data_IF_517819310634
#
_entry.id   IF_517819310634
#
_cell.length_a   1.000
_cell.length_b   1.000
_cell.length_c   1.000
_cell.angle_alpha   90.00
_cell.angle_beta   90.00
_cell.angle_gamma   90.00
#
_symmetry.space_group_name_H-M   'P 1'
#
loop_
_entity.id
_entity.type
_entity.pdbx_description
1 polymer ?
#
# COMPACT_ATOMS: atom_id res chain seq x y z
N UNK A 1 23.82 0.80 -25.10
CA UNK A 1 23.28 2.62 -24.82
C UNK A 1 22.47 3.10 -23.63
N UNK A 2 22.31 3.47 -22.70
CA UNK A 2 21.27 4.13 -22.53
C UNK A 2 20.72 5.46 -22.47
N UNK A 3 19.45 5.92 -23.24
CA UNK A 3 19.70 6.78 -23.65
C UNK A 3 19.39 8.10 -22.57
N UNK A 4 20.51 8.84 -21.65
CA UNK A 4 20.03 9.58 -20.91
C UNK A 4 18.80 11.04 -21.57
N UNK A 5 17.80 10.41 -21.09
CA UNK A 5 16.44 11.44 -21.18
C UNK A 5 16.66 12.69 -21.07
N UNK A 6 16.91 13.65 -21.47
CA UNK A 6 17.00 15.20 -21.65
C UNK A 6 15.44 15.54 -20.40
N UNK A 7 15.92 15.47 -19.13
CA UNK A 7 14.71 16.22 -18.34
C UNK A 7 14.49 17.19 -18.78
N UNK A 8 12.46 17.16 -19.21
CA UNK A 8 12.53 18.56 -19.29
C UNK A 8 13.12 19.86 -18.70
N UNK A 9 12.83 21.05 -19.44
CA UNK A 9 12.78 22.37 -18.87
C UNK A 9 12.19 22.71 -17.31
N UNK A 10 11.13 22.18 -17.15
CA UNK A 10 9.98 22.11 -15.83
C UNK A 10 11.09 21.30 -15.03
N UNK A 11 11.39 20.68 -14.90
CA UNK A 11 12.08 19.74 -13.93
C UNK A 11 13.08 20.32 -13.81
N UNK A 12 14.32 21.10 -14.65
CA UNK A 12 15.54 21.69 -13.94
C UNK A 12 15.66 22.87 -13.36
N UNK A 13 13.91 23.17 -13.85
CA UNK A 13 13.85 24.56 -13.30
C UNK A 13 13.16 24.52 -11.89
N UNK A 14 12.26 23.10 -11.14
CA UNK A 14 12.04 23.08 -10.32
C UNK A 14 12.99 22.67 -9.67
N UNK A 15 14.00 21.51 -9.77
CA UNK A 15 15.35 20.81 -9.08
C UNK A 15 16.55 21.99 -8.43
N UNK A 16 16.37 23.04 -9.25
CA UNK A 16 17.13 24.70 -9.01
C UNK A 16 16.57 24.92 -8.44
N UNK A 17 15.54 25.48 -7.78
CA UNK A 17 14.48 26.27 -7.41
C UNK A 17 14.90 25.30 -6.16
N UNK A 18 14.79 23.91 -5.63
CA UNK A 18 14.86 23.46 -4.86
C UNK A 18 16.33 23.51 -4.00
N UNK A 19 17.30 23.30 -5.00
CA UNK A 19 18.56 23.09 -4.82
C UNK A 19 19.14 24.47 -3.58
N UNK A 20 18.41 25.70 -4.59
CA UNK A 20 18.36 27.10 -3.69
C UNK A 20 17.85 27.33 -2.45
N UNK A 21 16.50 26.70 -2.31
CA UNK A 21 15.54 26.79 -0.81
C UNK A 21 16.82 26.10 0.00
N UNK A 22 17.06 24.82 -0.52
CA UNK A 22 18.37 23.94 0.20
C UNK A 22 19.71 24.93 1.14
N UNK A 23 19.95 25.63 0.82
CA UNK A 23 20.49 26.00 0.69
C UNK A 23 20.57 27.62 1.93
N UNK A 24 18.69 28.73 1.13
CA UNK A 24 18.66 29.97 2.02
C UNK A 24 17.46 29.69 2.08
N UNK A 25 16.48 29.13 2.19
CA UNK A 25 15.50 28.92 3.26
C UNK A 25 14.51 27.52 3.18
N UNK A 26 15.59 26.24 3.89
CA UNK A 26 14.71 25.18 3.75
C UNK A 26 13.42 24.78 4.31
N UNK A 27 12.94 26.02 4.76
CA UNK A 27 11.33 25.93 5.59
C UNK A 27 10.69 26.32 4.52
N UNK A 28 10.78 27.27 3.48
CA UNK A 28 9.85 27.04 2.29
C UNK A 28 10.41 25.58 1.70
N UNK A 29 10.83 24.97 1.25
CA UNK A 29 11.81 23.76 0.61
C UNK A 29 10.25 23.03 1.01
N UNK A 30 10.60 22.56 2.26
CA UNK A 30 9.89 21.79 3.28
C UNK A 30 8.10 22.24 3.06
N UNK A 31 7.53 23.44 3.03
CA UNK A 31 6.20 24.04 3.10
C UNK A 31 6.14 23.29 1.27
N UNK A 32 6.97 23.15 0.79
CA UNK A 32 6.34 22.51 -0.98
C UNK A 32 6.35 21.73 -1.23
N UNK A 33 7.42 20.69 -0.53
CA UNK A 33 7.51 19.17 -0.50
C UNK A 33 6.27 18.87 0.31
N UNK A 34 6.12 18.84 1.55
CA UNK A 34 4.81 18.61 2.10
C UNK A 34 3.36 19.16 1.28
N UNK A 35 3.77 19.88 0.58
CA UNK A 35 2.21 20.25 -0.59
C UNK A 35 2.23 19.09 -1.58
N UNK A 36 3.50 19.25 -2.10
CA UNK A 36 3.65 17.66 -3.02
C UNK A 36 3.63 16.43 -2.57
N UNK A 37 3.42 15.66 -1.33
CA UNK A 37 3.28 14.97 -0.94
C UNK A 37 2.46 14.94 -0.56
N UNK A 38 1.17 15.34 -0.08
CA UNK A 38 0.00 15.16 0.36
C UNK A 38 -0.98 15.55 -0.93
N UNK A 39 -0.40 15.62 -1.95
CA UNK A 39 -0.92 15.74 -3.18
C UNK A 39 -1.43 14.40 -3.87
N UNK A 40 -2.37 13.97 -4.28
CA UNK A 40 -2.99 13.10 -5.55
C UNK A 40 -2.96 13.11 -6.49
N UNK A 41 -2.13 12.37 -7.48
CA UNK A 41 -1.59 12.38 -8.58
C UNK A 41 -3.63 12.49 -9.36
N UNK A 42 -3.40 13.47 -10.57
CA UNK A 42 -4.15 13.00 -11.22
C UNK A 42 -4.44 12.04 -11.76
N UNK A 43 -5.57 10.85 -11.86
CA UNK A 43 -5.89 9.88 -12.49
C UNK A 43 -5.00 9.86 -13.52
N UNK A 44 -4.56 8.53 -14.50
CA UNK A 44 -4.38 8.31 -15.73
C UNK A 44 -5.70 7.72 -16.37
N UNK A 45 -5.80 8.07 -17.84
CA UNK A 45 -7.28 8.08 -18.41
C UNK A 45 -7.05 6.11 -18.80
N UNK A 46 -8.01 5.49 -18.47
CA UNK A 46 -8.12 4.48 -18.72
C UNK A 46 -7.35 3.37 -17.55
N UNK A 47 -6.94 3.75 -16.31
CA UNK A 47 -6.79 2.95 -14.98
C UNK A 47 -7.76 3.11 -14.31
N UNK A 48 -8.42 1.64 -13.74
CA UNK A 48 -9.62 1.73 -12.61
C UNK A 48 -10.93 1.46 -12.72
N UNK A 49 -10.99 1.11 -14.00
CA UNK A 49 -12.87 0.60 -13.70
C UNK A 49 -12.11 -1.07 -12.89
N UNK A 50 -13.11 -1.36 -11.77
CA UNK A 50 -12.84 -2.73 -11.37
C UNK A 50 -13.39 -3.65 -11.96
N UNK A 51 -13.14 -4.36 -12.54
CA UNK A 51 -13.56 -5.73 -12.75
C UNK A 51 -14.85 -6.21 -12.89
N UNK A 52 -15.71 -6.69 -14.00
CA UNK A 52 -16.67 -6.91 -14.32
C UNK A 52 -17.55 -8.17 -13.03
N UNK A 53 -18.65 -7.75 -12.71
CA UNK A 53 -19.43 -8.31 -11.64
C UNK A 53 -19.23 -7.73 -9.99
N UNK A 54 -19.01 -8.29 -9.11
CA UNK A 54 -19.33 -7.81 -7.40
C UNK A 54 -19.94 -6.97 -7.32
N UNK A 55 -20.61 -6.90 -6.25
CA UNK A 55 -21.38 -5.94 -5.64
C UNK A 55 -21.15 -4.67 -5.59
N UNK A 56 -21.57 -3.50 -6.32
CA UNK A 56 -21.14 -1.87 -5.49
C UNK A 56 -21.49 -1.72 -4.48
N UNK A 57 -20.94 -0.83 -3.38
CA UNK A 57 -20.99 -0.51 -2.48
C UNK A 57 -20.63 1.11 -2.06
N UNK A 58 -21.48 1.79 -1.47
CA UNK A 58 -20.58 2.92 -0.69
C UNK A 58 -20.82 3.07 0.55
N UNK A 59 -20.06 3.52 1.39
CA UNK A 59 -19.73 3.96 2.85
C UNK A 59 -19.51 5.29 2.85
N UNK A 60 -20.08 5.82 3.71
CA UNK A 60 -20.05 7.37 4.57
C UNK A 60 -18.57 7.19 5.73
N UNK A 61 -17.53 7.79 5.21
CA UNK A 61 -16.17 8.40 5.73
C UNK A 61 -15.86 9.98 6.11
N UNK A 62 -15.61 10.35 7.13
CA UNK A 62 -15.29 11.83 7.41
C UNK A 62 -16.62 12.35 6.28
N UNK A 63 -17.87 12.23 6.18
CA UNK A 63 -18.66 12.90 5.65
C UNK A 63 -18.39 13.20 4.15
N UNK A 64 -17.79 11.84 3.59
CA UNK A 64 -17.23 12.02 2.17
C UNK A 64 -18.23 10.21 1.70
N UNK A 65 -17.99 10.28 0.40
CA UNK A 65 -18.25 8.78 -0.11
C UNK A 65 -16.88 8.11 -0.55
N UNK A 66 -16.95 6.81 0.15
CA UNK A 66 -16.12 6.00 -0.41
C UNK A 66 -16.79 4.64 -1.19
N UNK A 67 -16.01 4.25 -2.63
CA UNK A 67 -16.32 3.60 -3.31
C UNK A 67 -15.80 2.48 -3.47
N UNK A 68 -16.26 0.89 -3.57
CA UNK A 68 -16.20 -0.13 -3.64
C UNK A 68 -16.88 -1.23 -4.23
N UNK A 69 -16.12 -2.34 -4.52
CA UNK A 69 -17.11 -3.40 -4.52
C UNK A 69 -16.77 -4.76 -4.10
N UNK A 70 -17.58 -5.79 -3.74
CA UNK A 70 -17.63 -7.08 -2.73
C UNK A 70 -17.79 -8.37 -3.95
N UNK A 71 -17.00 -9.10 -4.01
CA UNK A 71 -17.03 -10.31 -4.90
C UNK A 71 -17.16 -11.37 -3.89
N UNK A 72 -17.76 -12.27 -4.50
CA UNK A 72 -18.54 -13.18 -3.31
C UNK A 72 -19.43 -13.36 -2.54
N UNK A 73 -19.22 -14.33 -1.34
CA UNK A 73 -20.34 -14.86 -0.46
C UNK A 73 -19.88 -14.84 0.75
N UNK A 74 -18.62 -16.00 0.86
CA UNK A 74 -18.02 -16.70 2.09
C UNK A 74 -17.67 -15.49 3.10
N UNK A 75 -17.26 -16.63 4.23
CA UNK A 75 -17.14 -15.79 5.35
C UNK A 75 -15.59 -15.48 5.40
N UNK A 76 -14.70 -15.76 4.78
CA UNK A 76 -13.41 -15.39 4.59
C UNK A 76 -13.14 -14.44 3.89
N UNK A 77 -12.64 -13.30 4.04
CA UNK A 77 -12.95 -11.74 3.04
C UNK A 77 -11.34 -11.31 3.10
N UNK A 78 -11.04 -11.52 1.92
CA UNK A 78 -9.92 -10.98 1.80
C UNK A 78 -10.03 -9.48 1.24
N UNK A 79 -9.26 -8.54 2.07
CA UNK A 79 -9.46 -6.76 1.52
C UNK A 79 -8.05 -6.83 0.50
N UNK A 80 -8.46 -5.85 -0.47
CA UNK A 80 -7.55 -5.48 -1.04
C UNK A 80 -7.13 -4.00 -1.13
N UNK A 81 -6.09 -3.76 -0.78
CA UNK A 81 -5.62 -2.34 -0.18
C UNK A 81 -4.52 -1.52 -1.09
N UNK A 82 -5.08 -0.77 -2.18
CA UNK A 82 -4.13 -0.06 -3.50
C UNK A 82 -3.49 1.11 -2.64
N UNK A 83 -2.19 1.09 -3.46
CA UNK A 83 -1.23 2.46 -3.11
C UNK A 83 -1.71 4.00 -3.49
N UNK A 84 -0.45 4.42 -3.37
CA UNK A 84 -0.48 5.88 -3.45
C UNK A 84 -0.94 6.39 -4.94
N UNK A 85 -2.04 7.04 -5.28
CA UNK A 85 -2.74 7.55 -7.02
C UNK A 85 -3.16 6.69 -7.56
N UNK A 86 -3.20 5.44 -6.92
CA UNK A 86 -4.10 4.39 -7.23
C UNK A 86 -5.31 3.84 -6.83
N UNK A 87 -5.97 3.40 -7.26
CA UNK A 87 -7.94 2.60 -6.99
C UNK A 87 -7.84 1.13 -6.98
N UNK A 88 -8.56 0.56 -6.08
CA UNK A 88 -8.84 -0.97 -5.96
C UNK A 88 -8.68 -1.71 -7.08
N UNK A 89 -9.17 -1.03 -8.57
CA UNK A 89 -9.07 -1.84 -9.34
C UNK A 89 -7.52 -2.22 -9.80
N UNK A 90 -6.64 -1.51 -9.08
CA UNK A 90 -4.99 -2.09 -9.38
C UNK A 90 -4.71 -3.18 -9.15
N UNK A 91 -5.61 -3.92 -8.11
CA UNK A 91 -5.12 -5.22 -7.49
C UNK A 91 -6.31 -6.39 -8.02
N UNK A 92 -6.66 -5.89 -9.40
CA UNK A 92 -8.18 -6.60 -10.17
C UNK A 92 -7.57 -7.92 -10.43
N UNK A 93 -6.05 -8.11 -10.54
CA UNK A 93 -5.60 -9.67 -10.99
C UNK A 93 -5.71 -10.41 -10.02
N UNK A 94 -5.68 -10.06 -8.73
CA UNK A 94 -5.93 -11.14 -7.42
C UNK A 94 -7.35 -11.31 -7.48
N UNK A 95 -8.35 -10.72 -8.27
CA UNK A 95 -9.68 -10.83 -7.47
C UNK A 95 -10.25 -12.68 -7.74
N UNK A 96 -10.10 -12.71 -9.10
CA UNK A 96 -10.36 -13.98 -9.88
C UNK A 96 -10.12 -15.04 -8.80
N UNK A 97 -8.59 -15.45 -8.96
CA UNK A 97 -7.58 -16.13 -8.27
C UNK A 97 -8.26 -16.23 -6.66
N UNK A 98 -8.42 -15.30 -6.03
CA UNK A 98 -8.97 -15.04 -4.40
C UNK A 98 -10.44 -16.00 -4.72
N UNK A 99 -11.35 -16.07 -5.38
CA UNK A 99 -12.31 -16.51 -6.03
C UNK A 99 -13.01 -17.73 -5.72
N UNK A 100 -11.47 -18.04 -7.07
CA UNK A 100 -11.52 -19.69 -7.04
C UNK A 100 -10.53 -20.22 -6.04
N UNK A 101 -10.02 -19.86 -4.73
CA UNK A 101 -9.50 -19.82 -3.62
C UNK A 101 -10.96 -19.98 -2.74
N UNK A 102 -11.94 -19.82 -3.01
CA UNK A 102 -13.04 -19.74 -1.75
C UNK A 102 -13.58 -18.95 -1.37
N UNK A 103 -12.28 -17.84 -1.57
CA UNK A 103 -12.11 -16.54 -0.74
C UNK A 103 -13.66 -15.33 -1.12
N UNK A 104 -14.14 -14.47 -0.22
CA UNK A 104 -14.71 -12.79 -0.76
C UNK A 104 -13.93 -12.35 -1.33
N UNK A 105 -14.08 -11.11 -1.98
CA UNK A 105 -12.57 -10.62 -1.77
C UNK A 105 -13.72 -8.84 -1.64
N UNK A 106 -13.06 -7.88 -1.63
CA UNK A 106 -13.60 -6.70 -1.24
C UNK A 106 -12.16 -5.52 -1.30
N UNK A 107 -12.35 -5.27 -2.74
CA UNK A 107 -12.04 -3.63 -3.08
C UNK A 107 -12.22 -2.56 -3.07
N UNK A 108 -11.81 -1.57 -2.43
CA UNK A 108 -12.40 0.15 -2.06
C UNK A 108 -11.38 1.11 -3.03
N UNK A 109 -11.80 2.12 -3.23
CA UNK A 109 -11.02 3.50 -3.48
C UNK A 109 -11.07 4.23 -2.07
N UNK A 110 -9.56 4.44 -1.76
CA UNK A 110 -9.57 5.39 -0.70
C UNK A 110 -10.19 6.92 -0.98
N UNK A 111 -10.26 7.77 0.03
CA UNK A 111 -10.87 8.86 -0.09
C UNK A 111 -9.76 9.99 -1.33
N UNK A 112 -10.43 10.79 -1.88
CA UNK A 112 -9.54 11.53 -2.56
C UNK A 112 -9.06 10.33 -4.11
N UNK A 113 -9.11 9.40 -3.91
CA UNK A 113 -8.68 8.38 -5.20
C UNK A 113 -10.03 7.34 -6.06
N UNK A 114 -9.28 7.01 -6.87
CA UNK A 114 -10.56 6.45 -7.60
C UNK A 114 -11.64 6.94 -8.23
N UNK A 115 -12.62 6.70 -7.93
CA UNK A 115 -14.20 6.85 -7.63
C UNK A 115 -14.73 7.62 -6.66
N UNK A 116 -14.04 7.95 -5.22
CA UNK A 116 -14.40 8.09 -4.17
C UNK A 116 -14.28 9.41 -4.27
N UNK A 117 -15.04 10.35 -3.21
CA UNK A 117 -15.05 11.31 -2.87
C UNK A 117 -13.81 12.30 -2.25
N UNK A 118 -13.59 13.42 -2.74
CA UNK A 118 -12.19 14.22 -1.98
C UNK A 118 -12.51 13.64 0.15
N UNK A 119 -11.37 13.87 0.19
CA UNK A 119 -11.50 13.59 1.95
C UNK A 119 -11.12 14.90 2.66
N UNK A 120 -11.10 14.88 3.86
CA UNK A 120 -10.77 15.87 4.26
C UNK A 120 -9.76 17.34 4.21
N UNK A 121 -8.99 16.89 3.34
CA UNK A 121 -7.85 17.38 2.68
C UNK A 121 -8.24 18.15 1.16
N UNK A 122 -9.67 18.19 0.96
CA UNK A 122 -9.90 18.34 -0.22
C UNK A 122 -9.53 17.84 -0.96
N UNK A 123 -10.07 17.89 -2.74
CA UNK A 123 -9.27 17.31 -4.28
C UNK A 123 -8.28 17.48 -3.77
N UNK A 124 -8.04 15.65 -4.78
CA UNK A 124 -6.49 15.47 -4.60
C UNK A 124 -5.66 15.77 -3.69
N UNK A 125 -5.90 15.66 -2.39
CA UNK A 125 -5.18 15.64 -0.97
C UNK A 125 -5.72 14.45 -0.47
N UNK A 126 -4.64 13.71 0.22
CA UNK A 126 -5.06 12.61 1.02
C UNK A 126 -3.79 12.27 2.08
N UNK A 127 -3.70 11.18 2.61
CA UNK A 127 -2.69 10.99 3.63
C UNK A 127 -3.12 9.62 4.16
N UNK A 128 -1.59 8.37 4.78
CA UNK A 128 -1.65 7.37 5.01
C UNK A 128 -3.21 7.25 6.70
N UNK A 129 -3.25 8.23 7.51
CA UNK A 129 -4.17 8.39 8.16
C UNK A 129 -5.45 8.27 7.60
N UNK A 130 -6.04 9.02 6.53
CA UNK A 130 -7.32 8.76 5.95
C UNK A 130 -7.37 7.51 5.57
N UNK A 131 -6.45 7.03 4.65
CA UNK A 131 -6.31 6.03 4.16
C UNK A 131 -6.87 4.46 5.23
N UNK A 132 -6.24 4.62 6.19
CA UNK A 132 -6.52 3.52 7.30
C UNK A 132 -7.81 3.91 8.26
N UNK A 133 -8.38 5.02 8.27
CA UNK A 133 -9.59 5.57 8.53
C UNK A 133 -10.82 5.09 7.74
N UNK A 134 -10.53 4.40 6.05
CA UNK A 134 -11.23 4.43 5.53
C UNK A 134 -11.39 2.47 5.43
N UNK A 135 -10.08 2.20 5.62
CA UNK A 135 -9.77 0.42 5.48
C UNK A 135 -10.90 0.19 6.82
N UNK A 136 -10.79 0.76 8.35
CA UNK A 136 -10.99 0.40 9.11
C UNK A 136 -13.38 0.54 9.03
N UNK A 137 -13.23 1.42 8.39
CA UNK A 137 -14.76 1.46 8.04
C UNK A 137 -15.29 0.59 7.16
N UNK A 138 -14.56 0.17 5.50
CA UNK A 138 -14.70 -0.90 5.07
C UNK A 138 -14.99 -2.21 5.71
N UNK A 139 -13.64 -2.77 6.85
CA UNK A 139 -13.75 -3.81 7.37
C UNK A 139 -15.05 -3.68 8.40
N UNK A 140 -15.47 -2.68 8.83
CA UNK A 140 -16.47 -2.59 10.17
C UNK A 140 -17.91 -3.04 9.04
N UNK A 141 -17.72 -2.43 8.16
CA UNK A 141 -18.67 -2.68 6.88
C UNK A 141 -19.09 -4.31 6.52
N UNK A 142 -17.67 -4.85 5.93
CA UNK A 142 -18.08 -6.19 5.52
C UNK A 142 -17.44 -7.51 6.20
N UNK A 143 -16.79 -7.28 7.30
CA UNK A 143 -16.46 -8.29 8.47
C UNK A 143 -14.97 -8.41 8.44
N UNK A 144 -14.98 -9.24 9.68
CA UNK A 144 -13.57 -9.52 10.05
C UNK A 144 -12.46 -9.69 8.73
N UNK A 145 -11.32 -9.30 8.83
CA UNK A 145 -10.53 -9.47 7.67
C UNK A 145 -10.33 -11.15 7.90
N UNK A 146 -10.16 -11.98 6.91
CA UNK A 146 -9.15 -12.90 7.10
C UNK A 146 -8.24 -12.74 6.15
N UNK A 147 -7.38 -11.91 5.41
CA UNK A 147 -6.84 -11.74 4.51
C UNK A 147 -6.28 -10.22 3.89
N UNK A 148 -5.06 -9.51 4.07
CA UNK A 148 -4.71 -8.42 3.13
C UNK A 148 -4.00 -8.45 2.08
N UNK A 149 -3.90 -8.51 0.89
CA UNK A 149 -3.38 -7.72 -0.09
C UNK A 149 -3.51 -6.52 -0.46
N UNK A 150 -1.86 -5.67 0.08
CA UNK A 150 -1.78 -4.66 0.30
C UNK A 150 -0.31 -4.05 -0.84
N UNK A 151 -0.55 -2.97 -1.46
CA UNK A 151 0.57 -2.51 -2.01
C UNK A 151 1.08 -1.28 -1.67
N UNK A 152 2.23 -1.11 -1.66
CA UNK A 152 2.90 0.20 -1.44
C UNK A 152 2.69 0.79 -0.67
N UNK A 153 1.92 2.03 -0.29
CA UNK A 153 1.64 2.76 0.39
C UNK A 153 -0.05 1.87 1.45
N UNK A 154 -0.47 0.98 0.49
CA UNK A 154 -1.71 -0.23 1.08
C UNK A 154 -1.00 -0.39 2.57
N UNK A 155 0.56 -1.27 1.99
CA UNK A 155 0.95 -2.09 3.20
C UNK A 155 1.35 -1.18 4.42
N UNK A 156 1.41 0.20 4.31
CA UNK A 156 1.80 0.81 5.52
C UNK A 156 -0.02 0.93 6.27
N UNK A 157 -1.01 1.17 5.02
CA UNK A 157 -2.34 1.35 5.55
C UNK A 157 -3.14 0.27 6.35
N UNK A 158 -2.28 -0.76 6.18
CA UNK A 158 -2.80 -2.35 6.60
C UNK A 158 -2.29 -2.29 8.08
N UNK A 159 -1.17 -2.25 8.06
CA UNK A 159 -0.07 -1.89 9.06
C UNK A 159 -0.79 -0.91 10.29
N UNK A 160 -0.87 0.46 10.05
CA UNK A 160 -1.29 1.20 10.69
C UNK A 160 -2.96 0.85 11.17
N UNK A 161 -3.39 0.21 10.18
CA UNK A 161 -5.19 -0.82 10.87
C UNK A 161 -5.18 -1.41 11.72
N UNK A 162 -4.15 -2.32 11.56
CA UNK A 162 -3.44 -3.39 12.95
C UNK A 162 -3.63 -2.81 14.65
N UNK A 163 -3.12 -1.17 15.14
CA UNK A 163 -2.68 -0.38 15.71
C UNK A 163 -4.32 -0.16 16.39
N UNK A 164 -5.44 -0.39 15.66
CA UNK A 164 -6.43 -0.01 15.69
C UNK A 164 -7.41 -1.34 15.93
N UNK A 165 -6.69 -2.24 15.98
CA UNK A 165 -7.39 -3.69 16.39
C UNK A 165 -7.55 -4.64 14.58
N UNK A 166 -7.45 -4.35 13.55
CA UNK A 166 -7.77 -4.63 12.63
C UNK A 166 -6.60 -6.20 12.38
N UNK A 167 -6.61 -7.16 12.77
CA UNK A 167 -5.18 -7.77 12.40
C UNK A 167 -6.21 -8.78 11.80
N UNK A 168 -5.66 -9.30 10.42
CA UNK A 168 -6.19 -10.24 9.83
C UNK A 168 -5.36 -11.68 9.83
N UNK A 169 -6.02 -13.00 9.91
CA UNK A 169 -5.14 -13.93 9.82
C UNK A 169 -4.32 -14.33 8.96
N UNK A 170 -3.96 -13.44 8.03
CA UNK A 170 -2.48 -13.46 6.99
C UNK A 170 -2.45 -12.31 6.24
N UNK A 171 -1.47 -11.40 5.98
CA UNK A 171 -1.13 -10.61 5.03
C UNK A 171 -0.23 -10.86 4.24
N UNK A 172 -0.29 -9.99 2.84
CA UNK A 172 0.32 -9.84 1.74
C UNK A 172 0.81 -8.86 1.14
N UNK A 173 2.18 -8.33 0.96
CA UNK A 173 2.32 -6.99 0.80
C UNK A 173 3.48 -7.03 0.03
N UNK A 174 2.71 -6.25 -1.25
CA UNK A 174 3.55 -6.41 -2.79
C UNK A 174 4.30 -4.90 -2.79
N UNK A 175 5.65 -5.08 -3.41
CA UNK A 175 6.10 -3.42 -3.51
C UNK A 175 5.61 -2.49 -2.45
N UNK A 176 5.71 -3.19 -0.69
CA UNK A 176 5.58 -2.14 0.40
C UNK A 176 6.25 -0.99 0.82
N UNK A 177 5.28 -0.16 0.74
CA UNK A 177 6.29 1.29 1.42
C UNK A 177 6.54 1.03 3.18
N UNK A 178 7.72 0.67 3.50
CA UNK A 178 7.67 0.19 5.15
C UNK A 178 7.87 1.15 6.17
N UNK A 179 8.86 2.39 5.27
CA UNK A 179 8.88 3.65 6.44
C UNK A 179 8.71 4.88 5.89
N UNK A 180 8.59 6.01 6.21
CA UNK A 180 8.53 7.35 5.19
C UNK A 180 10.40 7.57 5.28
N UNK A 181 11.25 7.32 5.89
CA UNK A 181 12.66 7.71 6.04
C UNK A 181 12.61 7.21 4.78
N UNK A 182 12.65 6.07 4.61
CA UNK A 182 13.53 5.03 3.35
C UNK A 182 12.91 5.67 2.09
N UNK A 183 12.15 6.04 1.89
CA UNK A 183 10.98 6.64 0.64
C UNK A 183 11.23 8.24 0.65
N UNK A 184 11.11 8.55 1.46
CA UNK A 184 10.96 10.61 1.80
C UNK A 184 12.11 10.71 1.49
N UNK A 185 13.25 10.49 1.91
CA UNK A 185 14.48 10.98 1.85
C UNK A 185 15.05 11.36 0.29
N UNK A 186 15.10 9.57 -0.64
CA UNK A 186 15.03 9.57 -2.08
C UNK A 186 14.29 10.81 -2.94
N UNK A 187 12.51 10.85 -2.45
CA UNK A 187 11.92 11.85 -3.34
C UNK A 187 12.04 13.08 -2.98
N UNK A 188 12.69 13.67 -1.50
CA UNK A 188 13.42 14.93 -1.55
C UNK A 188 14.28 15.88 -2.73
N UNK A 189 15.39 14.06 -2.52
CA UNK A 189 16.57 14.23 -2.97
C UNK A 189 16.48 14.49 -4.93
N UNK A 190 15.22 13.45 -5.63
CA UNK A 190 14.58 13.54 -6.66
C UNK A 190 13.73 14.92 -7.01
N UNK A 191 13.62 15.78 -6.14
CA UNK A 191 13.06 17.06 -6.15
C UNK A 191 13.85 18.46 -6.17
N UNK A 192 15.18 18.10 -5.78
CA UNK A 192 16.69 18.69 -5.51
C UNK A 192 17.35 19.18 -4.14
N UNK A 193 16.27 18.78 -3.46
CA UNK A 193 16.21 18.83 -1.90
C UNK A 193 17.40 18.13 -1.42
N UNK A 194 17.56 18.18 -0.08
CA UNK A 194 18.50 17.93 0.75
C UNK A 194 18.29 17.57 2.17
N UNK A 195 19.28 17.61 2.88
CA UNK A 195 19.11 16.97 4.66
C UNK A 195 18.69 18.81 5.33
N UNK A 196 18.78 19.57 4.85
CA UNK A 196 17.56 20.41 5.79
C UNK A 196 16.47 21.05 5.64
N UNK A 197 15.76 20.34 4.63
CA UNK A 197 14.62 20.30 3.71
C UNK A 197 14.14 19.32 4.38
N UNK A 198 15.08 18.33 4.10
CA UNK A 198 14.10 16.79 4.74
C UNK A 198 13.98 17.00 6.81
N UNK A 199 14.84 17.78 7.27
CA UNK A 199 14.71 17.81 8.65
C UNK A 199 13.42 18.92 8.84
N UNK A 200 13.20 19.74 8.07
CA UNK A 200 11.98 20.92 8.31
C UNK A 200 10.99 20.53 7.46
N UNK A 201 10.56 19.21 6.87
CA UNK A 201 10.03 18.16 6.37
C UNK A 201 8.90 17.64 7.61
N UNK A 202 10.11 16.85 8.01
CA UNK A 202 9.88 15.99 8.84
C UNK A 202 9.29 16.70 10.33
N UNK A 203 9.79 17.57 10.82
CA UNK A 203 9.35 18.48 11.74
C UNK A 203 7.87 19.24 11.61
N UNK A 204 7.65 19.33 10.38
CA UNK A 204 6.35 19.69 10.00
C UNK A 204 5.38 18.76 9.58
N UNK A 205 5.63 17.35 9.55
CA UNK A 205 4.80 16.27 9.39
C UNK A 205 4.41 15.76 10.79
N UNK A 206 5.74 15.51 11.88
CA UNK A 206 5.16 15.29 13.20
C UNK A 206 4.56 16.27 13.86
N UNK A 207 4.61 17.74 13.59
CA UNK A 207 3.92 18.58 14.06
C UNK A 207 2.73 18.45 13.60
N UNK A 208 2.31 18.89 12.62
CA UNK A 208 0.96 18.49 11.96
C UNK A 208 -0.07 17.19 12.50
N UNK A 209 0.52 16.09 12.48
CA UNK A 209 -0.08 14.69 12.85
C UNK A 209 -0.34 14.77 14.59
N UNK A 210 1.02 15.13 15.56
CA UNK A 210 1.31 14.73 16.49
C UNK A 210 1.65 13.80 16.82
N UNK A 211 2.47 12.94 15.91
CA UNK A 211 3.00 11.71 15.75
C UNK A 211 4.46 12.05 15.17
N UNK A 212 5.41 10.96 16.07
CA UNK A 212 6.69 10.93 15.26
C UNK A 212 6.58 9.69 13.96
N UNK A 213 7.74 10.05 13.16
CA UNK A 213 7.88 8.97 12.16
C UNK A 213 7.90 7.62 12.06
N UNK A 214 8.13 7.52 13.42
CA UNK A 214 8.35 6.44 13.44
C UNK A 214 7.19 5.40 14.16
N UNK A 215 5.87 6.17 13.69
CA UNK A 215 4.86 5.51 14.19
C UNK A 215 4.59 4.85 12.64
N UNK A 216 4.91 5.22 11.39
CA UNK A 216 4.63 5.02 9.77
C UNK A 216 5.82 3.99 9.75
N UNK A 217 6.32 3.41 10.69
CA UNK A 217 7.69 2.29 10.46
C UNK A 217 6.74 0.91 10.85
N UNK A 218 6.93 0.07 9.45
CA UNK A 218 6.75 -1.14 9.82
C UNK A 218 7.59 -1.88 10.80
N UNK A 219 8.98 -1.66 10.51
CA UNK A 219 9.83 -2.70 11.82
C UNK A 219 9.47 -2.23 13.22
N UNK A 220 9.07 -0.88 13.17
CA UNK A 220 8.68 -0.49 14.70
C UNK A 220 7.15 -1.36 15.18
N UNK A 221 6.03 -1.50 14.18
CA UNK A 221 5.05 -1.98 14.43
C UNK A 221 5.35 -3.50 15.22
N UNK A 222 6.41 -4.13 13.97
CA UNK A 222 6.18 -5.33 14.67
C UNK A 222 6.74 -6.12 15.53
N UNK A 223 7.33 -4.85 16.45
CA UNK A 223 7.85 -5.33 17.16
C UNK A 223 7.10 -4.78 18.61
N UNK A 224 5.80 -4.07 18.22
CA UNK A 224 4.84 -3.50 19.12
C UNK A 224 3.43 -3.77 19.14
N UNK A 225 2.91 -4.76 17.92
CA UNK A 225 2.14 -5.57 17.90
C UNK A 225 1.81 -6.97 17.58
N UNK A 226 0.83 -7.72 17.75
CA UNK A 226 0.67 -8.88 17.46
C UNK A 226 0.43 -9.10 16.00
N UNK A 227 0.99 -9.26 15.21
CA UNK A 227 1.52 -9.31 13.40
C UNK A 227 0.84 -10.72 13.14
N UNK A 228 0.48 -10.47 11.87
CA UNK A 228 0.01 -11.87 11.32
C UNK A 228 0.70 -12.64 10.70
N UNK A 229 1.49 -13.80 10.54
CA UNK A 229 2.24 -14.27 9.16
C UNK A 229 2.66 -13.47 7.68
N UNK A 230 3.53 -12.71 7.34
CA UNK A 230 3.37 -12.36 6.61
C UNK A 230 4.13 -12.71 5.19
N UNK A 231 3.60 -12.54 4.09
CA UNK A 231 3.98 -12.53 2.63
C UNK A 231 4.77 -11.16 2.01
N UNK A 232 5.85 -10.95 1.82
CA UNK A 232 6.28 -9.98 1.19
C UNK A 232 7.05 -10.53 -0.51
N UNK A 233 6.02 -9.31 -1.24
CA UNK A 233 6.39 -9.77 -2.83
C UNK A 233 7.11 -8.18 -2.92
N UNK A 234 8.14 -8.48 -3.69
CA UNK A 234 9.24 -7.34 -3.89
C UNK A 234 10.31 -7.97 -5.50
N UNK A 235 9.83 -6.93 -6.08
CA UNK A 235 10.99 -6.92 -7.05
C UNK A 235 12.39 -5.81 -6.89
N UNK A 236 13.30 -6.80 -7.19
CA UNK A 236 14.87 -6.29 -6.69
C UNK A 236 15.21 -5.14 -8.23
N UNK A 237 14.57 -4.50 -9.08
CA UNK A 237 14.57 -3.62 -10.10
C UNK A 237 13.34 -2.09 -9.69
N UNK A 238 12.60 -2.30 -8.75
CA UNK A 238 11.61 -1.37 -8.24
C UNK A 238 12.51 -0.05 -7.77
N UNK A 239 12.05 1.40 -8.54
CA UNK A 239 12.49 2.34 -8.66
C UNK A 239 11.74 3.13 -7.32
N UNK A 240 10.57 2.79 -7.26
CA UNK A 240 9.57 3.26 -6.16
C UNK A 240 10.22 3.16 -4.82
N UNK A 241 9.85 1.46 -4.29
CA UNK A 241 10.39 1.43 -2.64
C UNK A 241 11.47 0.71 -3.18
N UNK A 242 12.38 0.00 -1.72
CA UNK A 242 13.24 -0.35 -1.41
C UNK A 242 13.20 -2.03 -1.31
N UNK A 243 13.73 -2.52 -2.13
CA UNK A 243 14.33 -4.14 -1.71
C UNK A 243 14.99 -4.36 -0.51
N UNK A 244 15.86 -3.53 -0.13
CA UNK A 244 16.78 -3.58 0.93
C UNK A 244 15.82 -3.57 2.23
N UNK A 245 15.06 -2.69 1.65
CA UNK A 245 14.26 -1.92 3.12
C UNK A 245 13.28 -3.38 3.67
N UNK A 246 12.52 -3.92 2.11
CA UNK A 246 11.40 -5.04 2.47
C UNK A 246 12.58 -6.19 2.45
N UNK A 247 13.71 -6.32 2.85
CA UNK A 247 14.20 -7.78 3.15
C UNK A 247 14.83 -7.08 5.07
N UNK A 248 14.83 -6.38 5.02
CA UNK A 248 15.02 -6.11 6.55
C UNK A 248 13.86 -6.05 7.47
N UNK A 249 12.82 -5.70 6.93
CA UNK A 249 11.23 -6.14 7.29
C UNK A 249 11.06 -7.20 7.76
N UNK A 250 11.43 -8.30 6.19
CA UNK A 250 10.75 -9.65 6.02
C UNK A 250 11.96 -10.42 7.37
N UNK A 251 13.47 -9.80 7.69
CA UNK A 251 14.14 -10.41 9.10
C UNK A 251 13.79 -9.97 10.55
N UNK A 252 12.77 -9.06 10.40
CA UNK A 252 12.34 -8.37 11.94
C UNK A 252 10.59 -9.17 12.38
N UNK A 253 10.15 -9.07 11.15
CA UNK A 253 8.81 -9.43 11.30
C UNK A 253 8.59 -10.77 11.03
N UNK A 254 7.61 -11.03 12.69
CA UNK A 254 7.44 -12.92 13.03
C UNK A 254 6.96 -13.03 11.81
N UNK A 255 7.38 -14.87 11.49
CA UNK A 255 6.62 -14.92 10.31
C UNK A 255 6.40 -14.30 9.14
N UNK A 256 7.51 -14.15 9.12
CA UNK A 256 7.80 -13.45 7.79
C UNK A 256 8.04 -14.08 6.54
N UNK A 257 7.75 -13.94 5.52
CA UNK A 257 8.15 -14.89 4.02
C UNK A 257 8.69 -13.42 2.97
N UNK A 258 9.95 -13.65 2.48
CA UNK A 258 9.96 -12.55 1.22
C UNK A 258 10.05 -13.38 0.03
N UNK A 259 9.42 -12.91 -1.05
CA UNK A 259 8.99 -13.65 -2.53
C UNK A 259 9.93 -12.45 -3.19
N UNK A 260 11.05 -12.64 -3.61
CA UNK A 260 12.05 -11.84 -4.49
C UNK A 260 11.81 -12.09 -6.12
N UNK A 261 11.06 -11.21 -6.49
CA UNK A 261 11.04 -11.30 -8.52
C UNK A 261 12.42 -9.91 -8.86
N UNK A 262 12.14 -9.96 -10.59
CA UNK A 262 13.13 -9.49 -11.24
C UNK A 262 12.36 -9.14 -12.12
N UNK A 263 13.25 -7.53 -12.70
CA UNK A 263 12.37 -6.89 -14.01
C UNK A 263 10.94 -6.68 -14.20
N UNK A 264 9.70 -7.03 -12.93
CA UNK A 264 8.80 -6.78 -13.11
C UNK A 264 8.49 -5.32 -12.49
N UNK A 265 9.44 -4.62 -11.48
CA UNK A 265 8.87 -3.09 -10.79
C UNK A 265 8.25 -3.24 -10.47
N UNK A 266 7.65 -1.76 -9.96
CA UNK A 266 6.78 -1.70 -8.95
C UNK A 266 5.20 -1.66 -8.99
N UNK A 267 4.94 -1.80 -10.15
CA UNK A 267 3.73 -2.18 -10.75
C UNK A 267 3.07 -3.22 -11.13
N UNK A 268 4.06 -3.69 -12.56
CA UNK A 268 3.84 -4.89 -13.30
C UNK A 268 4.07 -6.15 -12.74
N UNK A 269 4.32 -6.13 -11.25
CA UNK A 269 4.67 -6.86 -10.08
C UNK A 269 3.10 -7.68 -9.71
N UNK A 270 2.34 -6.53 -9.47
CA UNK A 270 0.76 -6.84 -9.58
C UNK A 270 -0.23 -7.58 -10.29
N UNK A 271 0.65 -7.62 -11.27
CA UNK A 271 -0.27 -8.80 -12.56
C UNK A 271 0.09 -9.70 -13.24
N UNK A 272 1.47 -9.84 -12.22
CA UNK A 272 2.47 -11.16 -12.31
C UNK A 272 1.63 -12.48 -12.20
N UNK A 273 1.24 -13.73 -13.03
CA UNK A 273 0.46 -14.58 -12.59
C UNK A 273 1.22 -15.80 -11.56
N UNK A 274 2.65 -15.62 -11.43
CA UNK A 274 3.21 -16.59 -10.51
C UNK A 274 3.35 -15.91 -8.91
N UNK A 275 3.71 -14.43 -9.21
CA UNK A 275 2.80 -13.65 -7.75
C UNK A 275 1.44 -13.82 -7.07
N UNK A 276 0.59 -13.53 -8.17
CA UNK A 276 -0.68 -13.49 -7.55
C UNK A 276 -0.75 -15.35 -7.20
N UNK A 277 -0.11 -16.51 -7.88
CA UNK A 277 -0.78 -18.01 -7.30
C UNK A 277 0.02 -17.70 -6.06
N UNK A 278 1.00 -16.90 -5.66
CA UNK A 278 1.61 -17.22 -4.21
C UNK A 278 1.21 -16.63 -3.93
N UNK A 279 0.37 -15.19 -3.71
CA UNK A 279 -0.54 -14.79 -2.71
C UNK A 279 -1.71 -15.11 -2.32
N UNK A 280 -1.65 -15.71 -3.21
CA UNK A 280 -3.33 -16.97 -2.99
C UNK A 280 -2.94 -17.56 -2.70
N UNK A 281 -1.89 -18.86 -2.22
CA UNK A 281 -1.24 -19.64 -1.66
C UNK A 281 -0.56 -19.91 -0.34
N UNK A 282 -0.22 -18.32 -0.40
CA UNK A 282 0.18 -18.08 1.40
C UNK A 282 -1.26 -17.12 1.94
N UNK A 283 -2.34 -17.14 1.51
CA UNK A 283 -3.33 -16.71 2.14
C UNK A 283 -4.35 -18.04 2.76
N UNK A 284 -4.15 -19.02 1.54
CA UNK A 284 -4.80 -20.13 2.37
C UNK A 284 -4.11 -21.22 3.23
N UNK A 285 -3.03 -20.64 3.99
CA UNK A 285 -1.95 -21.35 4.89
C UNK A 285 -1.86 -22.84 4.05
N UNK A 286 -1.06 -23.37 5.19
CA UNK A 286 -0.21 -24.86 5.49
C UNK A 286 -2.06 -25.45 4.81
N UNK A 287 -2.49 -26.46 3.93
CA UNK A 287 -3.25 -27.16 3.55
C UNK A 287 -3.37 -28.04 4.83
N UNK A 288 -4.68 -27.99 5.88
CA UNK A 288 -4.65 -28.86 6.84
C UNK A 288 -5.26 -30.10 5.77
N UNK A 289 -4.47 -31.07 5.37
CA UNK A 289 -4.50 -32.42 5.41
C UNK A 289 -5.70 -33.28 6.22
N UNK A 290 -6.69 -33.06 5.98
CA UNK A 290 -7.93 -33.62 6.06
C UNK A 290 -7.30 -35.55 6.76
N UNK A 291 -6.88 -35.74 7.25
CA UNK A 291 -7.29 -37.13 8.01
C UNK A 291 -8.87 -37.62 7.71
N UNK A 292 -8.96 -38.40 6.62
CA UNK A 292 -10.05 -39.32 6.48
C UNK A 292 -9.11 -39.45 5.20
N UNK A 293 -8.60 -40.55 5.04
CA UNK A 293 -9.08 -41.59 3.88
C UNK A 293 -8.09 -42.79 5.25
N UNK A 294 -9.21 -43.34 5.64
CA UNK A 294 -9.66 -44.68 6.10
C UNK A 294 -9.32 -45.79 4.79
N UNK A 295 -8.24 -46.32 4.84
CA UNK A 295 -7.79 -47.14 3.72
C UNK A 295 -8.40 -48.45 4.31
N UNK A 296 -9.72 -48.88 3.58
CA UNK A 296 -10.27 -49.76 3.16
C UNK A 296 -9.91 -51.15 2.61
N UNK A 297 -8.71 -51.68 3.97
CA UNK A 297 -8.37 -52.92 3.87
C UNK A 297 -8.87 -54.28 2.76
N UNK A 298 -9.27 -54.53 1.59
CA UNK A 298 -9.85 -55.32 1.03
C UNK A 298 -9.43 -56.92 1.39
N UNK A 299 -9.60 -57.67 1.92
CA UNK A 299 -9.63 -58.58 2.24
C UNK A 299 -9.51 -59.76 1.33
#
# INVERSE_FOLDING_TARGET
MPTTGRKSTSVRALTTTMGVLERTAPGFGARWVERIWFSVPARRRGTGEFPLGGTPFELSVSRATVRGRRWGHGENVVYLVHGWGSSGAQLGAFIEALLDAGFSVVAYDALSHGSSDPGPGGPRRSNALEHRDVLTAVVAAHGPAYGVVAHSLGSMVAALAMRDGIVPERAVYVAPMIDVTSYGQPFIRMLGGGQRIWTRFVDRVEHKFGLDLSFFDLAAMADELATPPLLIVHDRDDQETSWDAARALASSWPDARLLTTTGLGHNRILADPAVVAAAVAFLRGPEVLSEDVTATAVA
#
